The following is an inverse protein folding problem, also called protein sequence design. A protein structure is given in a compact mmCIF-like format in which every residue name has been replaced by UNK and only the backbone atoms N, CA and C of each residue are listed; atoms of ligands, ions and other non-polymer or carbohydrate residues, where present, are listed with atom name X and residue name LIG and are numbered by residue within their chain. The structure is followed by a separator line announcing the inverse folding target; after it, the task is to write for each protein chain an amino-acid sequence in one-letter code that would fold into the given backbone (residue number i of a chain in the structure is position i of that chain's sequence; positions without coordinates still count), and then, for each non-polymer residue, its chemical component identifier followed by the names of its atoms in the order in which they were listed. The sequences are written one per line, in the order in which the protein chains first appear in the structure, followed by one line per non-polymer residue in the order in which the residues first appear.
data_IF_387790012969
#
_entry.id   IF_387790012969
#
_cell.length_a   1.000
_cell.length_b   1.000
_cell.length_c   1.000
_cell.angle_alpha   90.00
_cell.angle_beta   90.00
_cell.angle_gamma   90.00
#
_symmetry.space_group_name_H-M   'P 1'
#
loop_
_entity.id
_entity.type
_entity.pdbx_description
1 polymer ?
#
# COMPACT_ATOMS: atom_id res chain seq x y z
N UNK A 1 15.63 3.22 -30.79
CA UNK A 1 14.55 1.80 -30.62
C UNK A 1 15.44 0.77 -30.89
N UNK A 2 16.36 0.26 -31.62
CA UNK A 2 16.95 -0.76 -31.38
C UNK A 2 17.72 -1.35 -30.50
N UNK A 3 17.98 -0.31 -29.74
CA UNK A 3 18.82 -0.66 -28.77
C UNK A 3 17.68 -1.28 -27.18
N UNK A 4 16.60 -0.71 -27.18
CA UNK A 4 16.13 -1.11 -26.16
C UNK A 4 14.67 -2.00 -26.56
N UNK A 5 14.74 -2.25 -27.75
CA UNK A 5 13.42 -3.05 -28.16
C UNK A 5 13.91 -3.59 -29.53
N UNK A 6 12.68 -4.96 -28.92
CA UNK A 6 13.09 -6.27 -30.21
C UNK A 6 11.35 -5.84 -31.23
N UNK A 7 11.98 -5.67 -32.13
CA UNK A 7 10.48 -5.82 -33.05
C UNK A 7 10.31 -7.68 -33.85
N UNK A 8 8.90 -7.94 -32.70
CA UNK A 8 8.41 -9.17 -33.27
C UNK A 8 7.14 -8.95 -33.91
N UNK A 9 7.03 -9.59 -34.96
CA UNK A 9 6.06 -9.68 -35.90
C UNK A 9 4.77 -10.94 -35.30
N UNK A 10 3.79 -10.33 -34.50
CA UNK A 10 2.42 -11.15 -34.15
C UNK A 10 1.43 -11.51 -34.55
N UNK A 11 1.38 -11.12 -36.09
CA UNK A 11 0.37 -10.91 -36.72
C UNK A 11 -0.84 -12.59 -36.29
N UNK A 12 0.31 -13.60 -36.31
CA UNK A 12 -0.61 -14.54 -36.15
C UNK A 12 -1.61 -14.94 -35.01
N UNK A 13 -0.99 -14.32 -34.29
CA UNK A 13 -1.14 -14.53 -32.63
C UNK A 13 -2.31 -13.56 -32.44
N UNK A 14 -2.67 -11.95 -33.11
CA UNK A 14 -3.36 -10.93 -33.10
C UNK A 14 -4.46 -11.76 -34.01
N UNK A 15 -4.36 -12.12 -35.23
CA UNK A 15 -5.57 -12.80 -35.49
C UNK A 15 -6.37 -13.32 -35.45
N UNK A 16 -5.62 -14.25 -34.34
CA UNK A 16 -6.24 -15.35 -33.33
C UNK A 16 -6.76 -14.83 -32.24
N UNK A 17 -6.56 -13.42 -31.55
CA UNK A 17 -7.47 -12.70 -30.88
C UNK A 17 -8.15 -12.06 -31.33
N UNK A 18 -8.58 -11.66 -32.83
CA UNK A 18 -9.57 -11.05 -33.33
C UNK A 18 -10.73 -11.77 -33.39
N UNK A 19 -10.61 -12.92 -33.66
CA UNK A 19 -11.95 -13.67 -33.78
C UNK A 19 -12.82 -13.86 -32.67
N UNK A 20 -14.00 -13.14 -32.79
CA UNK A 20 -14.86 -12.90 -32.00
C UNK A 20 -15.23 -11.27 -31.27
N UNK A 21 -14.01 -10.55 -31.95
CA UNK A 21 -14.08 -9.43 -31.10
C UNK A 21 -15.41 -8.54 -31.97
N UNK A 22 -15.83 -8.94 -33.13
CA UNK A 22 -16.90 -8.04 -33.50
C UNK A 22 -18.02 -8.27 -32.74
N UNK A 23 -18.53 -9.91 -32.51
CA UNK A 23 -19.65 -10.60 -31.56
C UNK A 23 -19.58 -9.74 -29.92
N UNK A 24 -18.28 -9.34 -29.81
CA UNK A 24 -18.52 -8.93 -28.23
C UNK A 24 -18.40 -7.07 -28.50
N UNK A 25 -18.04 -6.89 -29.49
CA UNK A 25 -18.30 -5.29 -29.87
C UNK A 25 -20.10 -4.97 -29.83
N UNK A 26 -20.81 -5.77 -30.39
CA UNK A 26 -21.85 -6.13 -31.09
C UNK A 26 -22.95 -6.08 -29.50
N UNK A 27 -22.21 -7.20 -29.05
CA UNK A 27 -22.80 -7.34 -27.11
C UNK A 27 -23.04 -6.32 -26.29
N UNK A 28 -21.79 -5.16 -26.82
CA UNK A 28 -21.46 -4.84 -25.60
C UNK A 28 -22.59 -3.30 -26.02
N UNK A 29 -22.26 -3.18 -27.51
CA UNK A 29 -23.12 -1.96 -28.07
C UNK A 29 -25.04 -2.26 -27.37
N UNK A 30 -25.19 -3.34 -27.58
CA UNK A 30 -26.71 -4.17 -27.16
C UNK A 30 -26.80 -3.79 -25.77
N UNK A 31 -25.87 -4.26 -25.10
CA UNK A 31 -26.03 -3.69 -23.48
C UNK A 31 -25.96 -2.24 -23.30
N UNK A 32 -25.19 -1.26 -23.46
CA UNK A 32 -24.97 0.17 -23.71
C UNK A 32 -26.45 0.78 -23.79
N UNK A 33 -27.18 -0.01 -25.42
CA UNK A 33 -28.02 0.56 -25.44
C UNK A 33 -29.60 0.48 -24.57
N UNK A 34 -29.15 -0.55 -23.92
CA UNK A 34 -30.82 -0.71 -22.66
C UNK A 34 -30.74 0.52 -21.67
N UNK A 35 -32.40 0.39 -21.25
CA UNK A 35 -32.67 1.58 -20.92
C UNK A 35 -32.36 1.16 -19.49
N UNK A 36 -32.22 0.06 -18.93
CA UNK A 36 -32.04 -0.94 -17.44
C UNK A 36 -30.63 -1.46 -17.62
N UNK A 37 -30.01 -1.47 -16.50
CA UNK A 37 -28.95 -2.14 -16.75
C UNK A 37 -28.72 -3.46 -16.30
N UNK A 38 -27.83 -4.24 -16.94
CA UNK A 38 -28.72 -5.52 -17.17
C UNK A 38 -28.35 -6.72 -15.65
N UNK A 39 -28.91 -7.54 -15.09
CA UNK A 39 -28.87 -8.35 -13.99
C UNK A 39 -27.82 -9.51 -13.84
N UNK A 40 -27.07 -8.36 -13.17
CA UNK A 40 -25.70 -9.04 -12.91
C UNK A 40 -25.53 -9.65 -11.52
N UNK A 41 -25.13 -10.31 -10.77
CA UNK A 41 -24.64 -10.68 -9.41
C UNK A 41 -23.15 -10.66 -9.35
N UNK A 42 -22.61 -9.77 -8.13
CA UNK A 42 -21.55 -9.75 -7.66
C UNK A 42 -20.66 -11.30 -7.78
N UNK A 43 -19.79 -11.07 -8.74
CA UNK A 43 -18.91 -11.80 -8.66
C UNK A 43 -17.62 -11.11 -8.95
N UNK A 44 -16.57 -11.97 -9.75
CA UNK A 44 -15.11 -12.08 -10.51
C UNK A 44 -14.93 -11.01 -11.01
N UNK A 45 -15.94 -10.35 -12.04
CA UNK A 45 -16.14 -9.48 -13.23
C UNK A 45 -15.68 -7.86 -12.62
N UNK A 46 -16.22 -7.99 -10.69
CA UNK A 46 -16.09 -6.65 -10.39
C UNK A 46 -14.48 -6.11 -9.89
N UNK A 47 -13.63 -7.19 -9.99
CA UNK A 47 -12.47 -7.03 -10.05
C UNK A 47 -11.45 -7.48 -10.94
N UNK A 48 -11.79 -8.51 -11.65
CA UNK A 48 -11.03 -8.85 -12.56
C UNK A 48 -11.14 -8.47 -14.37
N UNK A 49 -10.54 -8.23 -15.41
CA UNK A 49 -9.32 -7.96 -15.07
C UNK A 49 -8.65 -6.45 -14.11
N UNK A 50 -10.02 -5.55 -14.59
CA UNK A 50 -9.56 -4.43 -13.62
C UNK A 50 -10.86 -4.05 -12.50
N UNK A 51 -10.73 -3.08 -11.50
CA UNK A 51 -11.85 -2.91 -10.78
C UNK A 51 -13.17 -2.15 -11.62
N UNK A 52 -13.73 -2.76 -11.52
CA UNK A 52 -15.20 -2.40 -12.27
C UNK A 52 -15.62 -0.99 -11.82
N UNK A 53 -15.54 0.28 -12.88
CA UNK A 53 -16.04 1.32 -12.20
C UNK A 53 -17.82 2.13 -11.55
N UNK A 54 -18.55 0.08 -11.74
CA UNK A 54 -19.88 0.64 -11.52
C UNK A 54 -19.87 -0.15 -10.31
N UNK A 55 -18.81 -0.70 -9.73
CA UNK A 55 -18.95 -1.34 -8.14
C UNK A 55 -19.47 -0.67 -7.12
N UNK A 56 -19.25 0.53 -6.76
CA UNK A 56 -19.85 1.39 -5.51
C UNK A 56 -21.27 1.47 -6.09
N UNK A 57 -22.19 1.85 -6.67
CA UNK A 57 -23.42 1.41 -7.27
C UNK A 57 -23.93 0.10 -6.89
N UNK A 58 -23.47 -1.27 -7.90
CA UNK A 58 -23.71 -2.27 -7.44
C UNK A 58 -23.78 -2.92 -5.83
N UNK A 59 -22.43 -2.15 -5.22
CA UNK A 59 -22.18 -2.72 -3.67
C UNK A 59 -23.26 -1.80 -2.62
N UNK A 60 -24.33 -1.58 -3.08
CA UNK A 60 -24.68 0.09 -2.49
C UNK A 60 -25.37 -0.56 -1.21
N UNK A 61 -26.20 -1.97 -1.84
CA UNK A 61 -27.10 -2.81 -1.21
C UNK A 61 -26.40 -3.51 0.19
N UNK A 62 -24.82 -3.25 0.62
CA UNK A 62 -24.06 -4.56 0.94
C UNK A 62 -24.05 -3.94 2.68
N UNK A 63 -23.98 -4.33 3.44
CA UNK A 63 -23.51 -3.80 4.89
C UNK A 63 -21.81 -3.51 4.84
N UNK A 64 -21.68 -2.60 5.59
CA UNK A 64 -20.14 -1.78 6.03
C UNK A 64 -19.22 -3.33 6.11
N UNK A 65 -20.07 -4.20 7.16
CA UNK A 65 -18.84 -5.57 7.36
C UNK A 65 -19.68 -6.82 6.20
N UNK A 66 -19.98 -6.57 4.80
CA UNK A 66 -20.21 -7.03 4.22
C UNK A 66 -18.95 -8.66 3.91
N UNK A 67 -20.06 -9.90 3.47
CA UNK A 67 -19.31 -10.99 3.62
C UNK A 67 -17.62 -10.89 2.48
N UNK A 68 -17.76 -9.98 1.82
CA UNK A 68 -16.71 -9.54 0.62
C UNK A 68 -15.39 -8.98 1.66
N UNK A 69 -15.63 -8.76 2.49
CA UNK A 69 -14.24 -8.11 3.63
C UNK A 69 -13.74 -9.66 4.07
N UNK A 70 -14.51 -10.89 3.98
CA UNK A 70 -13.74 -11.55 4.47
C UNK A 70 -12.22 -11.89 4.15
N UNK A 71 -11.45 -12.48 4.86
CA UNK A 71 -9.92 -12.20 4.67
C UNK A 71 -9.66 -13.80 3.81
N UNK A 72 -8.52 -13.55 3.13
CA UNK A 72 -8.24 -14.59 2.05
C UNK A 72 -9.04 -14.61 0.67
N UNK A 73 -9.16 -15.69 0.08
CA UNK A 73 -9.65 -16.05 -1.30
C UNK A 73 -11.02 -15.21 -1.32
N UNK A 74 -11.60 -14.69 -2.22
CA UNK A 74 -13.03 -14.26 -2.53
C UNK A 74 -14.33 -15.49 -2.83
N UNK A 75 -13.54 -17.29 -3.06
CA UNK A 75 -14.56 -17.86 -3.63
C UNK A 75 -15.38 -18.36 -2.64
N UNK A 76 -14.96 -18.20 -1.03
CA UNK A 76 -15.71 -18.50 0.28
C UNK A 76 -16.40 -17.50 0.59
N UNK A 77 -16.53 -16.04 0.04
CA UNK A 77 -17.27 -15.27 0.17
C UNK A 77 -17.97 -14.71 -1.18
N UNK A 78 -17.94 -15.09 -2.10
CA UNK A 78 -18.82 -15.21 -3.62
C UNK A 78 -19.76 -16.71 -3.36
N UNK A 79 -19.11 -17.68 -2.66
CA UNK A 79 -20.25 -19.06 -2.36
C UNK A 79 -21.01 -18.76 -0.98
N UNK A 80 -20.88 -17.78 0.08
CA UNK A 80 -21.78 -17.71 1.64
C UNK A 80 -22.93 -16.44 0.09
N UNK A 81 -21.91 -15.71 -0.34
CA UNK A 81 -23.34 -14.22 -0.94
C UNK A 81 -24.40 -15.28 -1.85
N UNK A 82 -23.86 -16.14 -2.73
CA UNK A 82 -25.02 -17.15 -3.46
C UNK A 82 -25.53 -17.96 -2.77
N UNK A 83 -25.44 -18.25 -1.59
CA UNK A 83 -26.20 -18.20 0.02
C UNK A 83 -27.26 -17.46 0.62
N UNK A 84 -26.97 -16.32 0.16
CA UNK A 84 -27.85 -15.20 0.70
C UNK A 84 -27.39 -15.09 2.24
N UNK A 85 -25.69 -14.93 2.07
CA UNK A 85 -25.00 -13.97 3.66
C UNK A 85 -24.36 -12.80 2.88
N UNK A 86 -24.78 -11.71 3.47
CA UNK A 86 -24.65 -10.92 2.84
C UNK A 86 -23.68 -10.35 4.11
N UNK A 87 -23.92 -10.61 5.70
CA UNK A 87 -22.88 -9.40 5.84
C UNK A 87 -21.86 -10.96 6.68
N UNK A 88 -20.47 -10.96 7.66
CA UNK A 88 -19.64 -11.56 8.16
C UNK A 88 -20.31 -12.33 9.64
N UNK A 89 -20.80 -11.19 10.46
CA UNK A 89 -21.51 -12.06 11.36
C UNK A 89 -22.84 -12.55 11.15
N UNK A 90 -23.63 -12.84 9.78
CA UNK A 90 -24.46 -13.35 9.70
C UNK A 90 -23.98 -14.70 9.04
N UNK A 91 -22.67 -15.19 9.08
CA UNK A 91 -21.74 -16.39 8.44
C UNK A 91 -22.52 -17.89 9.52
N UNK A 92 -23.36 -19.05 8.95
CA UNK A 92 -23.34 -19.89 10.07
C UNK A 92 -22.64 -20.59 11.03
N UNK A 93 -22.57 -21.06 11.96
CA UNK A 93 -21.30 -21.64 12.95
C UNK A 93 -20.95 -23.05 12.61
N UNK A 94 -21.67 -23.86 11.48
CA UNK A 94 -21.45 -24.98 10.82
C UNK A 94 -20.16 -24.70 10.13
N UNK A 95 -20.61 -23.48 9.26
CA UNK A 95 -19.43 -23.40 8.00
C UNK A 95 -18.33 -23.09 8.12
N UNK A 96 -17.08 -24.09 7.43
CA UNK A 96 -15.69 -23.55 7.83
C UNK A 96 -15.20 -22.61 7.40
N UNK A 97 -14.54 -21.89 8.78
CA UNK A 97 -13.74 -20.82 8.76
C UNK A 97 -12.38 -21.30 9.28
N UNK A 98 -11.51 -20.47 8.50
CA UNK A 98 -9.72 -20.40 9.06
C UNK A 98 -9.33 -19.80 10.56
N UNK A 99 -8.62 -19.68 10.67
CA UNK A 99 -8.50 -18.58 12.26
C UNK A 99 -9.00 -17.27 12.33
N UNK A 100 -7.85 -16.44 11.20
CA UNK A 100 -8.34 -15.30 10.79
C UNK A 100 -9.99 -15.13 10.94
N UNK A 101 -10.38 -15.77 10.25
CA UNK A 101 -11.68 -16.06 9.45
C UNK A 101 -12.93 -15.93 10.66
N UNK A 102 -12.46 -16.44 11.54
CA UNK A 102 -13.09 -16.72 12.90
C UNK A 102 -13.23 -15.31 13.66
N UNK A 103 -11.73 -14.83 13.79
CA UNK A 103 -11.87 -13.50 14.86
C UNK A 103 -12.34 -12.73 13.88
N UNK A 104 -12.48 -12.81 12.71
CA UNK A 104 -13.51 -11.54 12.09
C UNK A 104 -14.90 -11.59 12.20
N UNK A 105 -15.61 -13.08 12.62
CA UNK A 105 -16.80 -13.34 12.60
C UNK A 105 -16.79 -13.23 14.11
N UNK A 106 -16.10 -13.21 15.15
CA UNK A 106 -16.32 -12.96 16.78
C UNK A 106 -16.32 -11.41 16.59
N UNK A 107 -15.26 -10.74 16.10
CA UNK A 107 -15.70 -9.46 16.28
C UNK A 107 -16.41 -8.50 15.62
N UNK A 108 -17.07 -9.19 14.11
CA UNK A 108 -18.38 -8.98 13.67
C UNK A 108 -19.46 -8.90 14.54
N UNK A 109 -19.63 -10.19 15.61
CA UNK A 109 -20.72 -10.16 16.43
C UNK A 109 -20.76 -9.77 17.57
N UNK A 110 -19.43 -9.49 18.43
CA UNK A 110 -19.74 -8.71 19.50
C UNK A 110 -19.09 -7.28 19.12
N UNK A 111 -18.56 -6.51 18.60
CA UNK A 111 -18.48 -5.24 17.92
C UNK A 111 -17.41 -4.67 18.73
N UNK A 112 -16.29 -5.87 19.51
CA UNK A 112 -15.16 -6.08 20.15
C UNK A 112 -13.96 -5.77 19.72
N UNK A 113 -12.78 -5.52 19.45
CA UNK A 113 -11.72 -6.13 18.76
C UNK A 113 -11.04 -7.29 19.79
N UNK A 114 -10.96 -8.09 18.87
CA UNK A 114 -9.61 -8.95 19.36
C UNK A 114 -8.23 -9.04 19.85
N UNK A 115 -7.79 -9.09 20.73
CA UNK A 115 -6.31 -8.83 21.64
C UNK A 115 -5.79 -9.57 22.19
N UNK A 116 -4.72 -10.28 21.76
CA UNK A 116 -3.73 -11.17 21.65
C UNK A 116 -2.76 -10.35 22.73
N UNK A 117 -2.95 -9.83 23.65
CA UNK A 117 -1.77 -9.17 24.88
C UNK A 117 -0.55 -9.92 25.16
N UNK A 118 -0.28 -11.16 24.96
CA UNK A 118 1.05 -11.63 25.06
C UNK A 118 1.69 -11.56 23.88
N UNK A 119 1.13 -12.38 22.73
CA UNK A 119 1.88 -11.74 21.38
C UNK A 119 1.93 -10.34 20.95
N UNK A 120 1.15 -9.16 21.65
CA UNK A 120 1.38 -8.05 21.55
C UNK A 120 2.33 -7.32 22.48
N UNK A 121 2.63 -7.66 23.81
CA UNK A 121 3.49 -7.64 24.32
C UNK A 121 4.74 -8.11 24.01
N UNK A 122 5.47 -9.05 23.53
CA UNK A 122 6.49 -9.71 23.21
C UNK A 122 6.73 -9.23 21.84
N UNK A 123 6.10 -8.66 21.26
CA UNK A 123 6.05 -7.46 19.82
C UNK A 123 6.73 -6.20 20.32
N UNK A 124 6.30 -5.46 21.54
CA UNK A 124 6.49 -4.10 21.97
C UNK A 124 8.06 -4.47 22.85
N UNK A 125 8.05 -5.77 23.55
CA UNK A 125 9.39 -5.76 24.16
C UNK A 125 10.46 -6.52 23.35
N UNK A 126 10.60 -6.92 22.15
CA UNK A 126 11.27 -6.30 21.34
C UNK A 126 11.80 -5.94 20.74
N UNK A 127 11.62 -4.06 20.99
CA UNK A 127 11.51 -2.97 20.57
C UNK A 127 12.79 -2.40 21.28
N UNK A 128 14.31 -1.74 20.40
CA UNK A 128 14.90 -1.26 20.89
C UNK A 128 15.15 0.57 20.68
N UNK A 129 15.39 1.31 21.90
CA UNK A 129 15.09 2.67 21.90
C UNK A 129 16.47 3.30 21.19
N UNK A 130 16.72 4.75 20.40
CA UNK A 130 15.71 5.13 19.60
C UNK A 130 14.74 4.43 18.50
N UNK A 131 13.96 4.55 18.27
CA UNK A 131 12.82 3.84 17.47
C UNK A 131 13.17 5.07 16.14
N UNK A 132 13.31 4.37 15.20
CA UNK A 132 13.07 4.88 13.92
C UNK A 132 11.97 4.13 12.33
N UNK A 133 11.23 5.76 12.65
CA UNK A 133 9.48 4.80 11.79
C UNK A 133 10.44 5.68 10.08
N UNK A 134 10.61 4.39 8.91
CA UNK A 134 11.23 5.08 7.89
C UNK A 134 10.00 4.17 6.66
N UNK A 135 9.67 5.06 6.11
CA UNK A 135 9.19 5.26 4.62
C UNK A 135 9.75 5.15 3.65
N UNK A 136 9.54 5.16 2.54
CA UNK A 136 10.24 5.18 1.26
C UNK A 136 9.00 5.49 -0.06
N UNK A 137 9.32 6.27 -0.59
CA UNK A 137 8.39 7.06 -1.92
C UNK A 137 9.17 6.54 -3.13
N UNK A 138 8.67 5.83 -4.15
CA UNK A 138 9.41 5.03 -5.35
C UNK A 138 8.88 4.94 -6.61
N UNK A 139 9.50 5.10 -7.56
CA UNK A 139 9.08 4.97 -8.99
C UNK A 139 9.64 4.34 -9.80
N UNK A 140 9.41 3.74 -10.78
CA UNK A 140 9.30 2.49 -12.05
C UNK A 140 8.91 3.08 -13.07
N UNK A 141 9.58 2.62 -13.79
CA UNK A 141 9.25 3.27 -15.18
C UNK A 141 9.85 2.65 -16.28
N UNK A 142 8.85 1.89 -17.17
CA UNK A 142 9.27 0.90 -18.77
C UNK A 142 10.38 1.49 -19.29
N UNK A 143 10.80 2.96 -19.33
CA UNK A 143 11.73 3.41 -19.73
C UNK A 143 13.09 4.08 -19.25
N UNK A 144 14.10 2.96 -18.58
CA UNK A 144 14.73 3.92 -17.73
C UNK A 144 15.31 5.35 -17.96
N UNK A 145 15.11 6.09 -16.46
CA UNK A 145 15.27 7.45 -16.72
C UNK A 145 17.08 7.62 -17.09
N UNK A 146 17.40 6.81 -16.12
CA UNK A 146 18.82 6.89 -15.50
C UNK A 146 20.13 5.94 -16.23
N UNK A 147 21.43 6.19 -16.87
CA UNK A 147 22.29 5.30 -16.90
C UNK A 147 22.58 3.93 -15.71
N UNK A 148 22.32 2.62 -16.55
CA UNK A 148 23.10 1.64 -15.13
C UNK A 148 21.25 1.48 -14.39
N UNK A 149 20.29 1.83 -14.96
CA UNK A 149 18.82 1.65 -14.49
C UNK A 149 18.43 1.13 -15.82
N UNK A 150 18.01 -0.71 -15.14
CA UNK A 150 17.23 -1.57 -15.71
C UNK A 150 15.08 -1.41 -15.70
N UNK A 151 14.39 -1.46 -16.73
CA UNK A 151 13.08 -1.34 -16.73
C UNK A 151 12.65 -1.78 -15.84
N UNK A 152 11.53 -1.07 -15.02
CA UNK A 152 10.89 -1.54 -14.00
C UNK A 152 11.82 -1.39 -12.64
N UNK A 153 12.98 -1.09 -12.40
CA UNK A 153 13.76 -1.32 -11.26
C UNK A 153 12.87 -0.17 -10.48
N UNK A 154 13.65 -0.01 -9.26
CA UNK A 154 12.50 0.31 -8.39
C UNK A 154 13.76 1.40 -7.87
N UNK A 155 13.16 2.88 -8.15
CA UNK A 155 14.17 4.05 -7.61
C UNK A 155 13.38 5.47 -6.66
N UNK A 156 13.95 4.71 -5.20
CA UNK A 156 13.70 5.82 -4.32
C UNK A 156 14.09 6.95 -4.78
N UNK A 157 13.14 7.93 -4.37
CA UNK A 157 12.75 9.24 -5.00
C UNK A 157 12.44 10.11 -3.56
N UNK A 158 12.13 9.40 -2.22
CA UNK A 158 11.60 10.18 -1.19
C UNK A 158 11.91 8.88 -0.21
N UNK A 159 12.31 10.12 1.02
CA UNK A 159 11.83 8.84 2.35
C UNK A 159 11.13 9.58 3.18
N UNK A 160 10.48 9.87 4.52
CA UNK A 160 10.41 10.02 5.66
C UNK A 160 11.43 9.12 6.55
N UNK A 161 11.19 9.75 7.56
CA UNK A 161 11.78 9.34 8.94
C UNK A 161 11.36 10.25 10.40
N UNK A 162 10.69 9.29 11.04
CA UNK A 162 10.50 9.84 12.63
C UNK A 162 11.24 9.23 13.51
N UNK A 163 12.14 9.81 14.49
CA UNK A 163 12.35 9.22 15.15
C UNK A 163 12.07 9.46 16.65
N UNK A 164 11.83 8.87 17.74
CA UNK A 164 10.85 8.54 18.63
C UNK A 164 12.01 7.72 19.79
N UNK A 165 12.59 8.59 20.83
CA UNK A 165 13.70 8.30 22.35
C UNK A 165 12.92 7.37 23.04
N UNK A 166 11.35 8.06 22.94
CA UNK A 166 10.98 7.17 23.96
C UNK A 166 9.38 7.00 23.84
N UNK A 167 8.65 5.99 23.85
CA UNK A 167 7.00 6.10 23.73
C UNK A 167 6.23 7.53 23.82
N UNK A 168 6.45 7.98 24.72
CA UNK A 168 5.65 9.21 25.42
C UNK A 168 6.19 10.64 24.83
N UNK A 169 7.64 10.40 24.44
CA UNK A 169 8.27 11.13 23.92
C UNK A 169 7.72 11.94 22.34
N UNK A 170 7.97 13.40 22.38
CA UNK A 170 7.35 14.08 21.02
C UNK A 170 8.71 13.33 20.06
N UNK A 171 8.11 13.30 18.37
CA UNK A 171 8.95 12.47 17.67
C UNK A 171 9.46 13.90 17.08
N UNK A 172 11.02 13.34 16.56
CA UNK A 172 11.44 14.57 15.42
C UNK A 172 11.51 13.76 14.24
N UNK A 173 11.47 14.81 13.33
CA UNK A 173 10.79 14.50 11.87
C UNK A 173 12.45 15.06 10.73
N UNK A 174 12.25 14.35 10.01
CA UNK A 174 13.36 14.71 8.86
C UNK A 174 12.66 13.85 7.39
N UNK A 175 12.99 14.13 6.59
CA UNK A 175 12.54 13.74 5.29
C UNK A 175 13.79 14.03 4.14
N UNK A 176 13.72 13.80 2.81
CA UNK A 176 14.23 14.20 1.49
C UNK A 176 13.77 13.29 0.57
N UNK A 177 13.43 14.72 -0.41
CA UNK A 177 13.20 14.66 -1.41
C UNK A 177 13.77 15.23 -2.75
N UNK A 178 13.88 14.49 -3.72
CA UNK A 178 14.80 14.27 -4.99
C UNK A 178 14.53 15.56 -5.55
N UNK A 179 14.89 16.71 -6.27
CA UNK A 179 14.78 17.37 -7.14
C UNK A 179 14.25 16.97 -8.35
N UNK A 180 15.31 15.99 -8.83
CA UNK A 180 14.42 15.14 -10.08
C UNK A 180 15.36 15.51 -11.20
N UNK A 181 16.32 15.83 -11.02
CA UNK A 181 17.21 16.85 -12.17
C UNK A 181 18.10 15.36 -12.42
N UNK A 182 18.85 14.76 -11.80
CA UNK A 182 19.75 13.87 -11.55
C UNK A 182 19.11 12.46 -11.08
N UNK A 183 19.67 11.13 -10.84
CA UNK A 183 19.64 9.97 -10.03
C UNK A 183 19.86 10.15 -8.63
N UNK A 184 18.72 10.25 -8.29
CA UNK A 184 18.34 10.30 -6.44
C UNK A 184 18.70 9.72 -5.54
N UNK A 185 19.15 8.12 -5.81
CA UNK A 185 19.60 7.03 -4.89
C UNK A 185 21.22 7.24 -4.34
N UNK A 186 21.73 8.03 -5.08
CA UNK A 186 23.41 8.22 -4.17
C UNK A 186 22.90 8.96 -3.18
N UNK A 187 22.08 10.63 -3.28
CA UNK A 187 21.96 11.38 -2.22
C UNK A 187 21.06 10.93 -1.48
N UNK A 188 20.00 10.15 -1.85
CA UNK A 188 19.04 9.52 -1.13
C UNK A 188 20.04 8.99 0.57
N UNK A 189 20.85 8.09 -0.07
CA UNK A 189 22.07 7.19 0.49
C UNK A 189 22.10 7.87 1.70
N UNK A 190 23.14 8.68 1.31
CA UNK A 190 24.46 9.82 1.92
C UNK A 190 23.28 10.45 3.39
N UNK A 191 21.75 11.14 2.36
CA UNK A 191 21.25 11.93 3.72
C UNK A 191 20.59 10.84 4.78
N UNK A 192 20.26 9.88 4.53
CA UNK A 192 19.40 8.77 5.34
C UNK A 192 20.71 7.91 6.37
N UNK A 193 21.90 7.83 5.90
CA UNK A 193 22.97 7.60 6.83
C UNK A 193 23.06 8.65 7.84
N UNK A 194 22.91 9.98 7.53
CA UNK A 194 23.17 10.42 8.77
C UNK A 194 22.01 10.91 9.47
N UNK A 195 21.08 9.99 9.50
CA UNK A 195 19.70 10.63 10.41
C UNK A 195 19.43 9.12 11.09
N UNK A 196 20.34 7.90 10.59
CA UNK A 196 20.26 6.68 11.15
C UNK A 196 21.55 6.42 12.08
N UNK A 197 21.20 6.38 13.81
CA UNK A 197 22.08 5.85 14.35
C UNK A 197 22.66 4.25 14.36
N UNK A 198 23.87 3.66 15.15
CA UNK A 198 24.75 2.63 14.70
C UNK A 198 23.54 1.43 15.37
N UNK A 199 22.82 2.04 16.95
CA UNK A 199 21.52 1.27 17.76
C UNK A 199 20.64 2.12 17.78
N UNK A 200 19.28 1.19 18.10
CA UNK A 200 18.00 1.65 17.82
C UNK A 200 17.36 0.47 16.88
N UNK A 201 15.90 0.22 16.86
CA UNK A 201 14.45 -0.32 15.81
C UNK A 201 14.36 0.52 14.94
N UNK A 202 14.55 0.12 13.33
CA UNK A 202 14.11 0.91 12.60
C UNK A 202 12.71 0.19 12.03
N UNK A 203 11.41 0.96 12.21
CA UNK A 203 10.11 0.18 12.60
C UNK A 203 9.71 0.49 10.89
N UNK A 204 9.06 -0.16 10.42
CA UNK A 204 9.05 0.23 8.70
C UNK A 204 7.59 -0.52 8.85
N UNK A 205 6.03 -0.29 7.59
CA UNK A 205 5.40 -0.99 7.85
C UNK A 205 4.66 -1.73 6.39
N UNK A 206 5.29 -3.33 6.68
CA UNK A 206 4.95 -4.07 5.57
C UNK A 206 7.07 -4.09 5.27
N UNK A 207 7.45 -4.90 5.68
CA UNK A 207 9.05 -4.81 6.01
C UNK A 207 9.92 -5.44 4.48
N UNK A 208 8.54 -6.24 3.64
CA UNK A 208 9.08 -6.59 2.62
C UNK A 208 9.33 -5.48 1.25
N UNK A 209 9.27 -4.35 1.29
CA UNK A 209 8.92 -3.48 0.84
C UNK A 209 10.17 -2.75 0.89
N UNK A 210 10.69 -2.27 1.94
CA UNK A 210 11.49 -1.10 2.64
C UNK A 210 12.83 -2.39 2.52
N UNK A 211 12.66 -3.01 2.79
CA UNK A 211 14.32 -4.12 2.56
C UNK A 211 14.19 -4.71 1.14
N UNK A 212 13.35 -4.12 0.31
CA UNK A 212 13.16 -4.59 -1.17
C UNK A 212 14.50 -3.28 -1.53
N UNK A 213 13.66 -2.14 -1.41
CA UNK A 213 14.31 -0.75 -1.76
C UNK A 213 16.20 -0.72 -1.32
N UNK A 214 16.08 -0.95 0.07
CA UNK A 214 17.19 -0.97 0.40
C UNK A 214 18.70 -2.36 0.09
N UNK A 215 17.61 -3.32 -0.59
CA UNK A 215 19.09 -4.23 -1.34
C UNK A 215 18.77 -3.63 -2.48
N UNK A 216 18.52 -3.26 -3.36
CA UNK A 216 18.30 -2.96 -4.54
C UNK A 216 19.91 -1.41 -4.62
N UNK A 217 19.40 -0.73 -3.35
CA UNK A 217 20.21 0.49 -3.16
C UNK A 217 21.43 -0.08 -3.35
N UNK A 218 21.55 -1.67 -2.22
CA UNK A 218 23.01 -1.78 -1.63
C UNK A 218 23.90 -2.39 -2.94
N UNK A 219 23.19 -3.33 -3.78
CA UNK A 219 23.42 -3.55 -5.04
C UNK A 219 23.82 -2.53 -5.81
N UNK A 220 23.13 -1.61 -6.29
CA UNK A 220 23.67 -0.42 -7.31
C UNK A 220 24.82 0.41 -6.47
N UNK A 221 25.19 0.59 -4.86
CA UNK A 221 26.34 1.56 -4.41
C UNK A 221 27.16 0.69 -3.81
N UNK A 222 27.93 -0.09 -3.70
CA UNK A 222 28.54 -1.01 -2.83
C UNK A 222 28.89 -0.80 -1.80
N UNK A 223 29.61 0.82 -1.85
CA UNK A 223 30.00 1.34 -0.65
C UNK A 223 28.45 1.57 0.47
N UNK A 224 28.14 1.67 0.42
CA UNK A 224 26.97 1.77 1.29
C UNK A 224 26.66 0.00 1.88
N UNK A 225 26.86 -0.78 1.12
CA UNK A 225 26.45 -2.31 1.35
C UNK A 225 26.39 -2.75 3.23
N UNK A 226 27.49 -2.16 4.00
CA UNK A 226 28.08 -2.28 4.92
C UNK A 226 27.00 -1.95 6.08
N UNK A 227 26.70 -0.65 5.50
CA UNK A 227 26.18 0.13 6.72
C UNK A 227 24.36 -0.20 6.09
N UNK A 228 23.78 -0.60 5.10
CA UNK A 228 22.90 -1.24 4.93
C UNK A 228 22.31 -2.30 5.22
N UNK A 229 23.09 -3.42 5.34
CA UNK A 229 23.55 -4.69 6.01
C UNK A 229 23.21 -4.51 7.46
N UNK A 230 23.90 -3.57 7.87
CA UNK A 230 23.79 -2.92 9.50
C UNK A 230 21.85 -2.48 9.43
N UNK A 231 21.77 -1.71 8.86
CA UNK A 231 20.29 -1.38 9.09
C UNK A 231 19.12 -2.85 8.62
N UNK A 232 19.46 -3.70 8.24
CA UNK A 232 18.71 -4.21 7.45
C UNK A 232 18.40 -5.70 8.74
N UNK A 233 19.04 -5.93 9.69
CA UNK A 233 19.29 -6.49 10.86
C UNK A 233 18.29 -5.87 11.86
N UNK A 234 18.22 -4.52 11.72
CA UNK A 234 17.58 -3.87 12.84
C UNK A 234 16.05 -3.45 12.80
N UNK A 235 15.46 -3.92 10.99
CA UNK A 235 14.19 -3.38 10.78
C UNK A 235 13.30 -4.85 11.85
N UNK A 236 12.19 -4.03 12.15
CA UNK A 236 10.66 -4.47 12.55
C UNK A 236 9.66 -4.28 12.13
N UNK A 237 8.46 -5.01 11.73
CA UNK A 237 7.71 -4.83 10.90
C UNK A 237 6.28 -4.11 11.80
N UNK A 238 6.01 -3.52 11.63
CA UNK A 238 4.98 -2.97 12.56
C UNK A 238 3.52 -3.27 11.93
N UNK A 239 3.39 -4.55 10.55
CA UNK A 239 2.47 -4.81 10.25
C UNK A 239 2.43 -6.42 10.93
N UNK A 240 3.17 -6.99 11.80
CA UNK A 240 3.06 -7.84 11.85
C UNK A 240 1.66 -8.07 13.35
N UNK A 241 1.46 -7.50 14.15
CA UNK A 241 0.81 -7.28 15.24
C UNK A 241 -0.76 -7.48 14.25
N UNK A 242 -1.02 -6.91 13.33
CA UNK A 242 -2.17 -6.70 12.56
C UNK A 242 -2.52 -7.71 11.76
N UNK A 243 -1.20 -7.95 11.15
CA UNK A 243 -1.19 -9.18 10.18
C UNK A 243 -2.06 -10.76 10.42
N UNK A 244 -0.94 -10.53 11.21
CA UNK A 244 -1.09 -12.16 12.38
C UNK A 244 -2.78 -11.75 13.18
N UNK A 245 -2.91 -10.89 12.83
CA UNK A 245 -4.36 -10.64 13.77
C UNK A 245 -4.59 -10.70 15.65
N UNK A 246 -3.40 -10.34 15.81
CA UNK A 246 -2.99 -10.17 17.22
C UNK A 246 -3.67 -9.29 17.94
N UNK A 247 -3.74 -7.86 17.05
CA UNK A 247 -4.99 -6.77 17.11
C UNK A 247 -5.63 -6.69 15.84
N UNK A 248 -7.61 -7.23 16.28
CA UNK A 248 -7.97 -7.80 15.33
C UNK A 248 -9.36 -6.44 15.54
N UNK A 249 -9.84 -5.23 14.68
CA UNK A 249 -11.27 -4.80 14.97
C UNK A 249 -12.09 -4.90 13.58
N UNK A 250 -13.17 -4.94 13.51
CA UNK A 250 -13.89 -5.15 12.41
C UNK A 250 -14.33 -3.80 11.40
N UNK A 251 -13.56 -2.71 11.96
CA UNK A 251 -13.42 -1.67 11.01
C UNK A 251 -12.24 -1.81 9.92
N UNK A 252 -11.35 -2.60 10.39
CA UNK A 252 -10.41 -3.30 9.54
C UNK A 252 -10.67 -4.09 8.10
N UNK A 253 -12.01 -4.67 8.30
CA UNK A 253 -12.64 -4.94 7.21
C UNK A 253 -11.47 -6.40 6.19
N UNK A 254 -10.57 -6.98 7.16
CA UNK A 254 -9.81 -8.16 6.80
C UNK A 254 -8.77 -7.63 6.17
N UNK A 255 -8.04 -6.12 6.06
CA UNK A 255 -7.47 -5.73 5.85
C UNK A 255 -6.28 -5.31 6.91
N UNK A 256 -5.11 -5.54 7.13
CA UNK A 256 -4.07 -5.25 7.56
C UNK A 256 -3.23 -3.75 7.31
N UNK A 257 -3.62 -3.11 5.77
CA UNK A 257 -3.00 -2.03 5.74
C UNK A 257 -3.05 -0.85 6.96
N UNK A 258 -1.51 0.31 6.47
CA UNK A 258 -1.75 1.37 7.50
C UNK A 258 -3.19 2.70 7.70
N UNK A 259 -4.07 2.34 5.90
CA UNK A 259 -4.81 2.95 6.08
C UNK A 259 -6.72 2.19 6.85
N UNK A 260 -6.28 1.26 6.75
CA UNK A 260 -6.95 0.85 7.51
C UNK A 260 -7.07 0.36 8.89
N UNK A 261 -5.81 0.26 9.48
CA UNK A 261 -5.13 0.37 10.80
C UNK A 261 -5.86 1.34 11.83
N UNK A 262 -4.32 2.24 11.18
CA UNK A 262 -4.68 3.28 11.82
C UNK A 262 -6.18 3.70 12.52
N UNK A 263 -6.85 3.70 11.70
CA UNK A 263 -8.69 4.65 12.11
C UNK A 263 -9.40 3.70 12.79
N UNK A 264 -8.60 1.99 12.64
CA UNK A 264 -9.56 1.22 13.51
C UNK A 264 -8.70 0.69 15.07
N UNK A 265 -7.58 1.28 15.27
CA UNK A 265 -6.97 1.55 16.82
C UNK A 265 -6.96 2.95 17.20
N UNK A 266 -7.12 3.76 16.61
CA UNK A 266 -7.10 5.20 16.32
C UNK A 266 -8.02 6.38 16.01
N UNK A 267 -8.38 7.39 16.39
CA UNK A 267 -9.67 8.20 15.51
C UNK A 267 -8.55 9.62 14.32
N UNK A 268 -7.63 8.77 14.09
CA UNK A 268 -7.20 9.58 12.92
C UNK A 268 -7.20 8.65 11.34
N UNK A 269 -7.55 9.64 10.07
CA UNK A 269 -6.92 8.97 8.90
C UNK A 269 -6.79 9.57 7.74
N UNK A 270 -6.55 9.36 6.57
CA UNK A 270 -5.90 9.75 5.72
C UNK A 270 -7.37 11.19 4.97
N UNK A 271 -8.23 11.13 5.52
CA UNK A 271 -9.45 11.49 5.12
C UNK A 271 -9.13 13.04 4.52
N UNK A 272 -9.48 13.78 3.34
CA UNK A 272 -9.01 15.23 3.23
C UNK A 272 -7.42 15.56 2.52
N UNK A 273 -6.49 14.45 2.46
CA UNK A 273 -5.64 14.52 1.54
C UNK A 273 -5.84 14.50 0.15
N UNK A 274 -4.44 15.01 -0.90
CA UNK A 274 -4.60 15.21 -2.03
C UNK A 274 -3.84 13.98 -2.96
N UNK A 275 -2.77 13.82 -2.12
CA UNK A 275 -2.27 12.51 -2.37
C UNK A 275 -2.34 11.46 -0.78
N UNK A 276 -2.70 10.28 -1.61
CA UNK A 276 -3.44 9.49 -0.40
C UNK A 276 -2.98 8.06 -0.97
N UNK A 277 -2.22 8.13 -1.67
CA UNK A 277 -1.72 6.46 -2.50
C UNK A 277 -0.37 6.44 -3.03
N UNK A 278 0.60 6.06 -3.25
CA UNK A 278 1.86 5.69 -3.34
C UNK A 278 2.20 6.07 -5.01
N UNK A 279 1.09 4.95 -5.77
CA UNK A 279 0.96 5.29 -7.10
C UNK A 279 0.49 6.78 -7.17
N UNK A 280 -0.08 7.29 -7.47
CA UNK A 280 -0.56 8.52 -6.98
C UNK A 280 0.98 10.01 -6.84
N UNK A 281 1.93 9.32 -5.93
CA UNK A 281 2.65 9.84 -5.27
C UNK A 281 4.30 9.69 -6.43
N UNK A 282 4.24 8.93 -6.78
CA UNK A 282 5.06 8.31 -8.10
C UNK A 282 4.83 9.28 -9.68
N UNK A 283 3.71 9.33 -9.66
CA UNK A 283 3.19 9.95 -11.03
C UNK A 283 3.14 11.31 -10.38
N UNK A 284 3.05 12.22 -9.21
CA UNK A 284 3.09 13.08 -9.12
C UNK A 284 4.93 13.60 -9.20
N UNK A 285 5.59 13.27 -8.74
CA UNK A 285 6.90 13.15 -8.56
C UNK A 285 7.55 13.27 -10.06
N UNK A 286 7.33 12.21 -11.03
CA UNK A 286 7.77 12.62 -12.44
C UNK A 286 7.04 13.21 -13.37
N UNK A 287 5.66 13.55 -12.80
CA UNK A 287 5.17 14.90 -13.43
C UNK A 287 6.17 16.28 -13.50
N UNK A 288 6.11 16.55 -11.67
CA UNK A 288 7.07 17.53 -11.68
C UNK A 288 8.34 17.80 -12.25
N UNK A 289 8.83 16.40 -12.36
CA UNK A 289 10.27 16.50 -13.00
C UNK A 289 10.29 16.55 -14.58
N UNK A 290 9.32 16.64 -15.03
CA UNK A 290 8.89 17.02 -16.17
C UNK A 290 8.73 15.94 -17.00
N UNK A 291 9.20 14.46 -16.87
CA UNK A 291 8.94 13.56 -17.29
C UNK A 291 7.93 12.92 -17.63
N UNK A 292 6.82 13.30 -17.29
CA UNK A 292 5.22 12.87 -18.26
C UNK A 292 4.83 14.32 -18.67
N UNK A 293 5.28 14.21 -19.87
CA UNK A 293 4.50 15.97 -21.19
C UNK A 293 3.28 15.43 -21.02
N UNK A 294 1.88 15.56 -20.90
CA UNK A 294 0.77 15.78 -20.80
C UNK A 294 0.29 16.30 -22.06
N UNK A 295 1.05 17.60 -22.35
CA UNK A 295 0.13 18.68 -22.99
C UNK A 295 1.80 19.99 -23.63
N UNK A 296 2.77 19.55 -23.65
CA UNK A 296 4.02 20.20 -24.40
C UNK A 296 4.57 21.46 -23.49
N UNK A 297 3.88 21.21 -22.05
CA UNK A 297 4.20 22.35 -20.89
C UNK A 297 4.57 21.81 -19.90
N UNK A 298 6.03 22.21 -19.44
CA UNK A 298 6.49 21.88 -17.88
C UNK A 298 5.57 22.71 -16.88
N UNK A 299 4.67 22.15 -15.59
CA UNK A 299 4.44 22.58 -14.86
C UNK A 299 4.92 23.46 -14.45
N UNK A 300 3.77 24.85 -13.73
CA UNK A 300 4.58 26.03 -13.41
C UNK A 300 5.33 25.93 -12.15
N UNK A 301 5.65 26.99 -11.75
CA UNK A 301 6.98 27.23 -10.46
C UNK A 301 5.85 26.35 -9.62
N UNK A 302 4.65 27.17 -9.08
CA UNK A 302 3.81 27.61 -8.26
C UNK A 302 2.84 25.56 -7.94
N UNK A 303 2.77 25.14 -9.37
CA UNK A 303 2.07 24.11 -8.93
C UNK A 303 3.44 23.05 -8.75
N UNK A 304 5.05 23.02 -9.29
CA UNK A 304 5.70 22.03 -8.53
C UNK A 304 5.74 22.20 -6.94
N UNK A 305 5.94 23.51 -6.49
CA UNK A 305 5.97 23.93 -5.18
C UNK A 305 4.37 23.13 -4.53
N UNK A 306 3.33 23.55 -4.68
CA UNK A 306 1.61 22.60 -4.35
C UNK A 306 2.13 21.05 -4.30
N UNK A 307 2.80 20.76 -5.15
CA UNK A 307 2.87 19.23 -5.36
C UNK A 307 3.63 18.60 -4.19
N UNK A 308 4.89 19.15 -4.39
CA UNK A 308 6.39 18.97 -3.51
C UNK A 308 6.14 19.08 -1.64
N UNK A 309 5.28 20.15 -1.53
CA UNK A 309 4.43 19.99 -0.22
C UNK A 309 3.41 18.71 0.03
N UNK A 310 2.75 18.40 -0.69
CA UNK A 310 1.99 17.53 -0.71
C UNK A 310 2.42 16.07 -0.58
N UNK A 311 3.31 15.72 -1.64
CA UNK A 311 4.41 14.65 -1.52
C UNK A 311 5.48 15.08 0.23
N UNK A 312 5.78 15.39 1.16
CA UNK A 312 6.36 15.59 2.00
C UNK A 312 5.79 15.27 3.09
N UNK A 313 4.24 16.01 3.07
CA UNK A 313 3.31 15.80 3.92
C UNK A 313 2.69 14.40 3.92
N UNK A 314 2.29 13.78 2.77
CA UNK A 314 1.79 12.15 2.79
C UNK A 314 2.75 11.54 3.58
N UNK A 315 4.16 11.13 2.86
CA UNK A 315 5.23 10.50 3.28
C UNK A 315 5.56 11.15 4.54
N UNK A 316 5.22 12.23 5.43
CA UNK A 316 5.48 12.23 6.67
C UNK A 316 4.63 12.01 7.52
N UNK A 317 2.86 11.96 6.99
CA UNK A 317 1.82 11.39 7.44
C UNK A 317 1.95 9.86 7.62
N UNK A 318 2.73 8.82 6.67
CA UNK A 318 2.67 7.50 7.08
C UNK A 318 4.02 7.12 7.97
N UNK A 319 4.47 7.68 7.83
CA UNK A 319 5.60 7.45 8.93
C UNK A 319 4.84 8.17 10.67
N UNK A 320 4.23 9.18 10.76
CA UNK A 320 3.50 9.71 12.13
C UNK A 320 2.65 8.66 11.97
N UNK A 321 2.03 7.96 11.13
CA UNK A 321 1.10 7.60 11.48
C UNK A 321 1.34 5.89 12.02
N UNK A 322 2.72 5.63 11.95
CA UNK A 322 3.32 3.93 12.36
C UNK A 322 3.00 4.81 13.82
N UNK A 323 3.77 5.64 14.51
CA UNK A 323 3.58 6.52 15.74
C UNK A 323 2.40 5.95 16.49
N UNK A 324 1.26 6.79 16.19
CA UNK A 324 0.29 6.87 16.68
C UNK A 324 -0.46 5.13 16.64
N UNK A 325 -0.12 4.27 15.78
CA UNK A 325 -0.01 2.71 15.25
C UNK A 325 0.12 2.40 17.05
N UNK A 326 1.62 2.45 16.93
CA UNK A 326 2.63 1.94 18.31
C UNK A 326 2.55 2.23 19.39
N UNK A 327 1.83 3.94 19.87
CA UNK A 327 0.68 4.23 21.27
C UNK A 327 -0.51 3.66 21.29
N UNK A 328 -0.98 3.35 20.28
CA UNK A 328 -2.32 2.93 20.57
C UNK A 328 -1.89 1.38 20.50
N UNK A 329 -0.96 0.40 20.11
CA UNK A 329 -0.73 -0.71 20.53
C UNK A 329 -0.28 -0.66 21.44
N UNK A 330 0.22 -0.13 22.37
CA UNK A 330 1.06 0.34 23.97
C UNK A 330 -0.26 0.00 25.15
N UNK A 331 -1.26 1.03 24.51
CA UNK A 331 -1.97 1.24 25.60
C UNK A 331 -2.89 -0.23 25.66
N UNK A 332 -3.46 -0.73 24.63
CA UNK A 332 -4.55 -1.71 24.27
C UNK A 332 -3.74 -3.14 25.61
N UNK A 333 -2.52 -3.57 25.55
CA UNK A 333 -1.75 -3.80 26.50
C UNK A 333 -1.44 -3.65 28.02
N UNK A 334 -1.57 -2.39 28.07
CA UNK A 334 -1.63 -1.81 29.93
C UNK A 334 -2.84 -2.50 30.65
#
# INVERSE_FOLDING_TARGET
PGQLFKKTDITVEVNEFLIGIEDRIEEMLEVAARTSPPEILIGKHCNEPYSCPLKDRCWRFLPDNHIFNLYGSKDKAAELFNKGVLSIKDIPDWYNLNFKQKIQLECAKTEKPKINKSEILKFINSLEYPLYFLDFETFSTAIPLYEGVRPYQIIPFQYSIHILDAIDSQPSHYDFLAEGAEDPREELLLNLKYKIDETGSIIVYYESFERGVLKELAEAFPDYSQWIDSILTRIVDLYKPFGNFHYYHSSQKGSASVKNVLPAITDLSYEGMEIADGMAASVYFLYICGNYDINESRPAKEEVEKVRKSLIKYCGMDTGGMIHILRALVKEVE
#
